data_IF_956820420721
#
_entry.id   IF_956820420721
#
_cell.length_a   1.000
_cell.length_b   1.000
_cell.length_c   1.000
_cell.angle_alpha   90.00
_cell.angle_beta   90.00
_cell.angle_gamma   90.00
#
_symmetry.space_group_name_H-M   'P 1'
#
loop_
_entity.id
_entity.type
_entity.pdbx_description
1 polymer ?
#
# COMPACT_ATOMS: atom_id res chain seq x y z
N UNK A 1 -5.72 5.72 -17.63
CA UNK A 1 -5.48 4.61 -16.73
C UNK A 1 -6.94 4.74 -16.20
N UNK A 2 -8.11 3.85 -15.83
CA UNK A 2 -9.22 3.85 -14.76
C UNK A 2 -8.67 3.22 -13.15
N UNK A 3 -9.44 4.31 -12.74
CA UNK A 3 -8.91 3.93 -11.39
C UNK A 3 -9.14 2.38 -10.56
N UNK A 4 -8.70 1.72 -10.24
CA UNK A 4 -8.44 0.43 -9.55
C UNK A 4 -7.85 -0.24 -8.66
N UNK A 5 -8.65 -0.87 -7.47
CA UNK A 5 -8.12 -1.12 -6.11
C UNK A 5 -6.48 -1.94 -6.85
N UNK A 6 -5.44 -1.47 -6.04
CA UNK A 6 -4.09 -1.97 -6.33
C UNK A 6 -3.41 -2.98 -5.18
N UNK A 7 -4.14 -2.05 -3.63
CA UNK A 7 -2.98 -3.23 -3.02
C UNK A 7 -3.79 -3.38 -1.47
N UNK A 8 -3.31 -4.27 -0.84
CA UNK A 8 -4.18 -4.55 0.88
C UNK A 8 -2.91 -4.38 1.10
N UNK A 9 -3.05 -3.64 2.51
CA UNK A 9 -1.86 -3.61 3.38
C UNK A 9 -2.45 -4.63 4.98
N UNK A 10 -1.53 -5.55 4.85
CA UNK A 10 -1.77 -5.90 6.42
C UNK A 10 -0.21 -6.20 7.69
N UNK A 11 -0.99 -6.39 8.83
CA UNK A 11 -0.13 -6.37 9.76
C UNK A 11 -0.03 -7.83 9.80
N UNK A 12 1.14 -8.68 10.02
CA UNK A 12 1.21 -10.12 9.93
C UNK A 12 2.13 -10.90 11.62
N UNK A 13 2.14 -11.53 11.56
CA UNK A 13 2.61 -12.03 12.81
C UNK A 13 4.12 -12.35 12.01
N UNK A 14 4.49 -13.44 10.75
CA UNK A 14 5.25 -13.73 10.19
C UNK A 14 4.99 -13.58 8.91
N UNK A 15 6.73 -12.57 8.10
CA UNK A 15 5.91 -12.30 6.97
C UNK A 15 6.31 -13.36 6.12
N UNK A 16 7.31 -13.98 6.30
CA UNK A 16 7.85 -15.13 5.53
C UNK A 16 6.62 -16.41 5.36
N UNK A 17 6.29 -16.86 6.48
CA UNK A 17 4.92 -17.45 6.79
C UNK A 17 3.72 -17.46 5.61
N UNK A 18 3.71 -16.05 5.41
CA UNK A 18 2.50 -15.53 4.49
C UNK A 18 3.06 -15.36 3.47
N UNK A 19 4.18 -14.87 2.88
CA UNK A 19 4.74 -15.38 1.46
C UNK A 19 4.69 -16.08 1.10
N UNK A 20 5.19 -17.47 1.48
CA UNK A 20 5.11 -19.12 1.53
C UNK A 20 3.83 -19.70 1.03
N UNK A 21 3.21 -18.67 1.76
CA UNK A 21 1.27 -18.90 1.45
C UNK A 21 0.75 -18.28 0.07
N UNK A 22 1.15 -17.72 -0.06
CA UNK A 22 0.60 -16.80 -1.71
C UNK A 22 1.16 -17.19 -2.67
N UNK A 23 2.35 -17.67 -2.05
CA UNK A 23 3.35 -17.81 -3.36
C UNK A 23 3.07 -19.50 -3.62
N UNK A 24 2.99 -20.18 -3.02
CA UNK A 24 2.40 -21.81 -2.66
C UNK A 24 0.74 -21.47 -3.59
N UNK A 25 -0.14 -20.52 -3.14
CA UNK A 25 -0.96 -20.37 -4.15
C UNK A 25 -0.99 -19.65 -5.59
N UNK A 26 -0.26 -18.77 -5.56
CA UNK A 26 0.43 -18.23 -6.76
C UNK A 26 1.67 -18.19 -7.39
N UNK A 27 2.20 -19.25 -7.72
CA UNK A 27 3.91 -19.60 -8.02
C UNK A 27 4.32 -18.35 -8.86
N UNK A 28 3.69 -17.47 -9.39
CA UNK A 28 3.80 -16.49 -10.46
C UNK A 28 4.07 -14.89 -9.57
N UNK A 29 4.11 -15.42 -8.32
CA UNK A 29 3.93 -13.77 -7.50
C UNK A 29 5.43 -13.50 -7.49
N UNK A 30 5.92 -12.71 -7.31
CA UNK A 30 7.34 -11.87 -7.09
C UNK A 30 7.17 -11.24 -5.81
N UNK A 31 8.09 -11.10 -5.34
CA UNK A 31 9.05 -10.01 -3.86
C UNK A 31 9.07 -8.72 -4.59
N UNK A 32 8.23 -7.81 -5.01
CA UNK A 32 8.11 -6.75 -5.31
C UNK A 32 9.64 -5.49 -4.50
N UNK A 33 9.63 -5.70 -3.29
CA UNK A 33 10.51 -4.62 -2.28
C UNK A 33 10.13 -5.61 -0.80
N UNK A 34 11.30 -5.33 -0.31
CA UNK A 34 11.41 -5.27 1.15
C UNK A 34 12.21 -4.26 1.86
N UNK A 35 11.89 -4.31 3.12
CA UNK A 35 13.27 -3.07 4.04
C UNK A 35 12.68 -3.60 5.31
N UNK A 36 13.77 -2.33 5.77
CA UNK A 36 13.51 -2.19 7.53
C UNK A 36 12.87 -0.54 7.88
N UNK A 37 11.66 -0.47 8.40
CA UNK A 37 11.29 0.82 8.68
C UNK A 37 11.17 1.33 10.29
N UNK A 38 11.36 2.05 10.55
CA UNK A 38 11.06 1.78 12.52
C UNK A 38 11.48 0.69 12.90
N UNK A 39 12.45 -0.14 12.42
CA UNK A 39 12.61 -2.00 13.27
C UNK A 39 11.85 -2.74 13.16
N UNK A 40 10.58 -2.29 12.08
CA UNK A 40 10.23 -3.45 11.64
C UNK A 40 10.28 -3.57 10.49
N UNK A 41 9.74 -5.08 10.24
CA UNK A 41 10.33 -5.67 8.41
C UNK A 41 8.83 -5.19 8.01
N UNK A 42 9.41 -5.17 6.98
CA UNK A 42 8.42 -4.86 5.46
C UNK A 42 8.19 -5.60 4.07
N UNK A 43 7.41 -5.96 3.45
CA UNK A 43 7.42 -6.81 2.17
C UNK A 43 6.27 -6.43 1.29
N UNK A 44 6.45 -6.44 -0.27
CA UNK A 44 5.58 -6.44 -0.86
C UNK A 44 5.73 -7.80 -1.66
N UNK A 45 5.00 -8.45 -2.49
CA UNK A 45 4.39 -9.62 -2.77
C UNK A 45 3.23 -10.03 -4.00
N UNK A 46 3.61 -9.52 -4.91
CA UNK A 46 2.46 -10.11 -5.89
C UNK A 46 3.04 -9.55 -7.58
N UNK A 47 2.56 -9.31 -8.22
CA UNK A 47 2.17 -8.35 -9.56
C UNK A 47 2.70 -7.49 -9.49
N UNK A 48 3.23 -6.87 -11.26
CA UNK A 48 3.79 -5.42 -11.18
C UNK A 48 2.20 -4.58 -10.83
N UNK A 49 1.31 -5.07 -11.19
CA UNK A 49 -0.08 -4.11 -11.34
C UNK A 49 -0.95 -4.08 -9.96
N UNK A 50 -0.82 -5.39 -8.72
CA UNK A 50 -1.42 -5.65 -7.77
C UNK A 50 -0.21 -6.42 -6.71
N UNK A 51 -0.65 -5.92 -5.59
CA UNK A 51 0.48 -6.99 -4.75
C UNK A 51 -0.67 -6.54 -2.95
N UNK A 52 0.15 -7.45 -2.45
CA UNK A 52 -0.09 -7.48 -0.78
C UNK A 52 1.06 -6.53 0.02
N UNK A 53 0.85 -5.62 0.77
CA UNK A 53 1.87 -5.24 1.85
C UNK A 53 2.11 -5.70 2.97
N UNK A 54 2.98 -6.24 2.94
CA UNK A 54 2.72 -7.00 4.50
C UNK A 54 3.78 -6.01 5.38
N UNK A 55 3.21 -6.41 6.88
CA UNK A 55 4.05 -5.40 7.41
C UNK A 55 4.27 -6.36 8.90
N UNK A 56 5.13 -6.82 9.71
CA UNK A 56 5.68 -7.42 10.59
C UNK A 56 5.81 -6.42 11.89
N UNK A 57 4.90 -6.00 12.65
CA UNK A 57 5.20 -5.29 13.96
C UNK A 57 5.68 -6.20 14.79
N UNK A 58 6.38 -5.36 15.54
CA UNK A 58 7.08 -5.96 16.80
C UNK A 58 5.78 -5.76 18.25
N UNK A 59 4.80 -5.19 17.99
CA UNK A 59 4.34 -4.77 18.81
C UNK A 59 2.63 -5.49 18.52
N UNK A 60 2.89 -6.56 17.44
CA UNK A 60 1.75 -7.39 16.91
C UNK A 60 0.51 -6.87 16.42
N UNK A 61 -0.31 -7.69 16.15
CA UNK A 61 -1.32 -7.40 15.28
C UNK A 61 -2.11 -6.56 16.21
N UNK A 62 -2.76 -5.83 15.48
CA UNK A 62 -3.57 -4.69 16.50
C UNK A 62 -4.92 -5.24 16.35
N UNK A 63 -5.83 -4.64 17.97
CA UNK A 63 -7.03 -5.23 17.85
C UNK A 63 -8.26 -4.94 16.90
N UNK A 64 -7.73 -4.27 16.21
CA UNK A 64 -8.48 -4.08 15.04
C UNK A 64 -8.37 -4.95 13.71
N UNK A 65 -7.67 -5.90 14.21
CA UNK A 65 -7.29 -6.71 13.43
C UNK A 65 -6.17 -6.24 12.25
N UNK A 66 -5.54 -7.20 11.34
CA UNK A 66 -4.42 -7.02 11.00
C UNK A 66 -4.78 -6.14 9.48
N UNK A 67 -5.71 -5.78 8.90
CA UNK A 67 -5.85 -4.93 8.10
C UNK A 67 -4.97 -3.35 8.28
N UNK A 68 -4.40 -2.98 7.79
CA UNK A 68 -4.02 -1.78 7.95
C UNK A 68 -4.44 -0.70 7.00
N UNK A 69 -4.51 -0.69 5.45
CA UNK A 69 -5.30 -0.46 4.41
C UNK A 69 -5.35 -0.89 3.06
N UNK A 70 -5.88 -0.34 2.38
CA UNK A 70 -6.29 -0.58 1.31
C UNK A 70 -6.13 0.81 0.20
N UNK A 71 -5.22 0.21 -0.80
CA UNK A 71 -5.28 1.55 -1.91
C UNK A 71 -5.30 1.34 -3.36
N UNK A 72 -5.76 2.31 -3.68
CA UNK A 72 -6.05 2.56 -5.00
C UNK A 72 -5.09 3.18 -6.27
N UNK A 73 -5.07 2.56 -7.38
CA UNK A 73 -4.22 3.26 -8.12
C UNK A 73 -5.49 4.36 -8.96
N UNK A 74 -5.15 5.98 -9.04
CA UNK A 74 -6.21 6.64 -9.91
C UNK A 74 -4.94 7.22 -10.50
N UNK A 75 -6.39 8.09 -11.21
CA UNK A 75 -5.67 8.96 -12.42
C UNK A 75 -5.59 10.13 -12.14
N UNK A 76 -6.31 10.98 -10.89
CA UNK A 76 -5.86 12.49 -10.38
C UNK A 76 -5.89 11.95 -9.05
N UNK A 77 -4.94 11.93 -8.30
CA UNK A 77 -4.80 12.33 -6.67
C UNK A 77 -5.46 13.35 -6.54
N UNK A 78 -4.58 14.80 -6.91
CA UNK A 78 -5.22 15.87 -6.31
C UNK A 78 -7.35 16.03 -6.86
N UNK A 79 -7.39 15.47 -7.63
CA UNK A 79 -9.73 15.38 -7.88
C UNK A 79 -9.51 14.56 -6.72
N UNK A 80 -8.89 13.70 -6.27
CA UNK A 80 -9.65 12.76 -5.01
C UNK A 80 -9.65 13.32 -3.52
N UNK A 81 -8.15 13.91 -3.57
CA UNK A 81 -7.99 15.20 -2.26
C UNK A 81 -8.91 15.71 -2.30
N UNK A 82 -9.41 17.14 -3.31
CA UNK A 82 -9.90 17.91 -3.44
C UNK A 82 -11.27 17.29 -3.23
N UNK A 83 -12.12 16.11 -3.46
CA UNK A 83 -13.48 15.58 -3.43
C UNK A 83 -13.52 15.61 -1.77
N UNK A 84 -12.35 14.82 -1.24
CA UNK A 84 -12.53 14.13 0.03
C UNK A 84 -12.67 15.16 1.49
N UNK A 85 -11.23 16.50 0.90
CA UNK A 85 -11.25 17.14 1.94
C UNK A 85 -12.82 18.08 1.55
N UNK A 86 -13.23 18.56 0.80
CA UNK A 86 -14.72 19.13 0.63
C UNK A 86 -15.56 18.71 1.64
N UNK A 87 -15.74 17.35 1.41
CA UNK A 87 -16.59 16.06 2.23
C UNK A 87 -16.28 16.13 3.75
N UNK A 88 -15.43 16.21 3.98
CA UNK A 88 -15.06 16.98 5.19
C UNK A 88 -14.01 15.31 5.82
N UNK A 89 -14.27 14.80 5.28
CA UNK A 89 -12.81 13.48 5.48
C UNK A 89 -10.93 13.90 6.23
N UNK A 90 -10.41 13.07 6.91
CA UNK A 90 -9.68 13.84 7.30
C UNK A 90 -8.76 12.69 6.80
N UNK A 91 -7.56 13.91 6.42
CA UNK A 91 -6.14 12.92 5.93
C UNK A 91 -5.43 12.18 6.59
N UNK A 92 -4.96 10.99 6.59
CA UNK A 92 -4.19 10.12 7.49
C UNK A 92 -2.87 10.45 7.24
N UNK A 93 -1.79 9.41 6.66
CA UNK A 93 -0.47 9.16 6.69
C UNK A 93 0.18 9.76 5.89
N UNK A 94 1.45 10.48 5.83
CA UNK A 94 1.89 11.68 5.05
C UNK A 94 3.27 11.05 4.43
N UNK A 95 2.88 10.43 3.29
CA UNK A 95 3.97 10.10 2.99
C UNK A 95 5.13 10.96 2.14
N UNK A 96 6.52 10.24 2.55
CA UNK A 96 7.51 10.96 1.36
C UNK A 96 7.66 10.83 0.21
N UNK A 97 7.88 12.29 -0.49
CA UNK A 97 7.54 12.51 -2.05
C UNK A 97 8.88 11.09 -2.87
N UNK A 98 8.37 11.02 -3.63
CA UNK A 98 9.06 9.90 -4.76
C UNK A 98 8.69 10.68 -6.30
N UNK A 99 9.69 10.26 -7.17
CA UNK A 99 9.95 10.88 -8.42
C UNK A 99 8.67 10.76 -9.18
N UNK A 100 8.01 9.03 -9.00
CA UNK A 100 7.48 8.55 -10.38
C UNK A 100 5.81 8.12 -9.59
N UNK A 101 5.82 8.50 -8.02
CA UNK A 101 4.27 8.76 -7.85
C UNK A 101 3.91 9.20 -6.40
N UNK A 102 2.92 9.75 -6.46
CA UNK A 102 2.45 10.81 -5.23
C UNK A 102 1.22 10.01 -4.77
N UNK A 103 1.54 10.31 -3.38
CA UNK A 103 0.62 9.14 -2.38
C UNK A 103 -0.44 10.34 -1.59
N UNK A 104 -1.38 9.36 -1.24
CA UNK A 104 -2.36 10.71 -0.20
C UNK A 104 -2.72 9.42 0.34
N UNK A 105 -3.07 9.48 1.69
CA UNK A 105 -3.99 9.20 2.85
C UNK A 105 -5.11 9.59 3.39
N UNK A 106 -6.16 8.94 3.59
CA UNK A 106 -7.24 9.46 4.28
C UNK A 106 -8.03 8.09 4.62
N UNK A 107 -8.85 8.61 5.89
CA UNK A 107 -9.86 8.30 6.80
C UNK A 107 -11.19 7.66 6.55
N UNK A 108 -11.76 6.66 6.66
CA UNK A 108 -13.17 6.71 6.41
C UNK A 108 -13.97 7.10 7.32
N UNK A 109 -15.28 7.08 7.55
CA UNK A 109 -16.41 6.97 8.68
C UNK A 109 -16.14 6.47 9.54
N UNK A 110 -15.67 4.86 9.54
CA UNK A 110 -15.20 4.24 10.49
C UNK A 110 -13.63 4.00 10.76
N UNK A 111 -13.20 4.90 9.99
CA UNK A 111 -11.46 4.64 11.01
C UNK A 111 -10.72 4.15 10.26
N UNK A 112 -10.99 3.47 9.22
CA UNK A 112 -10.25 2.89 7.94
C UNK A 112 -9.45 3.47 7.28
N UNK A 113 -7.98 3.53 6.89
CA UNK A 113 -7.33 3.82 6.30
C UNK A 113 -7.06 3.45 4.63
N UNK A 114 -7.37 4.37 3.86
CA UNK A 114 -6.53 4.73 2.50
C UNK A 114 -5.91 4.89 1.75
N UNK A 115 -5.69 4.08 0.57
CA UNK A 115 -4.31 5.26 0.31
C UNK A 115 -4.75 5.61 -1.49
N UNK A 116 -4.48 6.95 -2.09
CA UNK A 116 -4.95 6.54 -3.11
C UNK A 116 -3.40 7.17 -3.58
N UNK A 117 -2.84 6.20 -5.06
CA UNK A 117 -1.55 6.59 -5.57
C UNK A 117 -1.68 6.66 -6.79
N UNK A 118 -1.23 8.24 -7.26
CA UNK A 118 -1.19 8.65 -8.94
C UNK A 118 0.20 8.37 -9.31
N UNK A 119 0.71 6.81 -10.59
CA UNK A 119 1.80 6.86 -11.33
C UNK A 119 2.30 8.17 -11.97
N UNK A 120 3.12 8.44 -12.28
CA UNK A 120 3.59 9.44 -13.52
C UNK A 120 4.36 8.83 -14.43
N UNK A 121 4.53 7.00 -14.01
CA UNK A 121 4.88 6.70 -15.20
C UNK A 121 4.67 4.85 -15.57
N UNK A 122 4.11 5.00 -16.66
CA UNK A 122 3.63 3.86 -16.80
C UNK A 122 4.34 2.34 -17.02
N UNK A 123 5.57 2.61 -16.71
CA UNK A 123 7.07 1.62 -16.41
C UNK A 123 7.03 1.56 -15.00
N UNK A 124 6.64 -0.38 -14.83
CA UNK A 124 6.60 -1.13 -13.45
C UNK A 124 8.12 -0.57 -12.53
N UNK A 125 9.04 -0.49 -13.38
CA UNK A 125 10.41 -0.74 -13.00
C UNK A 125 10.21 0.89 -12.04
N UNK A 126 9.89 1.84 -12.83
CA UNK A 126 9.54 2.81 -11.97
C UNK A 126 8.96 2.77 -11.38
N UNK A 127 7.66 3.09 -11.42
CA UNK A 127 6.36 2.71 -10.75
C UNK A 127 6.77 2.50 -9.36
N UNK A 128 7.58 0.93 -9.60
CA UNK A 128 7.98 0.10 -8.07
C UNK A 128 8.79 0.06 -7.76
N UNK A 129 9.80 1.10 -8.21
CA UNK A 129 10.91 1.44 -7.48
C UNK A 129 10.77 2.05 -5.60
N UNK A 130 11.42 0.92 -4.92
CA UNK A 130 11.56 1.05 -3.72
C UNK A 130 13.37 1.86 -2.83
N UNK A 131 13.93 1.84 -3.97
CA UNK A 131 14.87 2.41 -3.67
C UNK A 131 15.34 4.19 -3.52
N UNK A 132 14.14 4.88 -3.52
CA UNK A 132 14.10 6.35 -3.86
C UNK A 132 13.05 6.48 -2.69
#
# INVERSE_FOLDING_TARGET
>A
MANRLEHANLTVRDIDATVRFLRTAFPEFIVRGEGIQNGDRWLHVGSDDSYIALYESSEGVSENGPLNHLGFAVDDVNAVVSRLLEAGYREGFIAPEHPHRRRKYFFDADGIEWEFVEYASGDPAQRNDYSL
#
